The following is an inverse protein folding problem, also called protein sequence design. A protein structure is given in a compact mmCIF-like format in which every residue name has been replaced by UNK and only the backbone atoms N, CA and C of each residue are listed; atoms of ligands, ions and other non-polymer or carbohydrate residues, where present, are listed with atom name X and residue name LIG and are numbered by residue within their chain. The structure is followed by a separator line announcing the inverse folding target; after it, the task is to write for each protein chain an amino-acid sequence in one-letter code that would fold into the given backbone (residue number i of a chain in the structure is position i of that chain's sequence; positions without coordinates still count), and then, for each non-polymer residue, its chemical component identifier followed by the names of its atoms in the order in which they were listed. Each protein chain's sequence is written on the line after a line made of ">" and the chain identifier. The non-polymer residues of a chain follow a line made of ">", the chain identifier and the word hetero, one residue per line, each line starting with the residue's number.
data_IF_944347380626
#
_entry.id   IF_944347380626
#
_cell.length_a   1.000
_cell.length_b   1.000
_cell.length_c   1.000
_cell.angle_alpha   90.00
_cell.angle_beta   90.00
_cell.angle_gamma   90.00
#
_symmetry.space_group_name_H-M   'P 1'
#
loop_
_entity.id
_entity.type
_entity.pdbx_description
1 polymer ?
#
# COMPACT_ATOMS: atom_id res chain seq x y z
N UNK A 1 -43.69 46.80 38.47
CA UNK A 1 -43.36 47.26 40.42
C UNK A 1 -44.11 48.51 40.43
N UNK A 2 -44.34 49.24 39.43
CA UNK A 2 -45.18 50.64 39.60
C UNK A 2 -46.12 51.30 39.52
N UNK A 3 -47.21 49.99 38.52
CA UNK A 3 -49.00 49.67 38.74
C UNK A 3 -49.43 49.58 40.21
N UNK A 4 -48.18 48.23 41.00
CA UNK A 4 -49.49 48.18 42.22
C UNK A 4 -49.03 49.41 43.07
N UNK A 5 -47.95 50.24 43.56
CA UNK A 5 -47.89 51.20 44.25
C UNK A 5 -48.64 52.60 43.87
N UNK A 6 -48.76 52.58 42.85
CA UNK A 6 -49.64 53.45 41.85
C UNK A 6 -51.25 53.39 42.06
N UNK A 7 -51.76 52.22 42.12
CA UNK A 7 -52.71 51.50 43.43
C UNK A 7 -53.19 51.85 44.03
N UNK A 8 -51.72 51.77 45.26
CA UNK A 8 -51.81 51.92 46.30
C UNK A 8 -52.09 53.34 46.91
N UNK A 9 -50.90 54.42 46.13
CA UNK A 9 -51.57 56.10 46.64
C UNK A 9 -53.10 56.06 46.04
N UNK A 10 -53.61 55.64 45.67
CA UNK A 10 -54.91 55.88 44.71
C UNK A 10 -54.88 57.03 43.71
N UNK A 11 -54.01 56.95 42.88
CA UNK A 11 -53.61 57.83 41.58
C UNK A 11 -54.64 56.95 40.27
N UNK A 12 -54.96 55.37 40.60
CA UNK A 12 -55.25 54.65 39.74
C UNK A 12 -56.71 55.03 40.29
N UNK A 13 -57.63 55.09 39.23
CA UNK A 13 -59.31 54.90 39.44
C UNK A 13 -59.81 53.47 39.33
N UNK A 14 -60.50 52.42 39.91
CA UNK A 14 -60.47 51.27 38.95
C UNK A 14 -61.65 51.15 38.79
N UNK A 15 -62.30 51.48 37.67
CA UNK A 15 -63.41 51.40 36.81
C UNK A 15 -64.25 50.07 36.86
N UNK A 16 -65.38 50.35 38.24
CA UNK A 16 -66.04 49.05 38.49
C UNK A 16 -67.04 48.78 37.56
N UNK A 17 -66.50 47.92 36.23
CA UNK A 17 -67.33 47.68 35.31
C UNK A 17 -68.71 46.70 35.56
N UNK A 18 -69.54 46.75 35.23
CA UNK A 18 -70.61 45.70 35.63
C UNK A 18 -70.38 44.33 35.40
N UNK A 19 -71.16 43.23 35.98
CA UNK A 19 -70.37 41.64 36.12
C UNK A 19 -71.03 41.47 34.59
N UNK A 20 -71.85 41.57 34.36
CA UNK A 20 -72.02 41.02 32.47
C UNK A 20 -70.71 41.47 31.72
N UNK A 21 -70.35 42.70 31.96
CA UNK A 21 -69.07 42.99 30.86
C UNK A 21 -67.55 42.65 31.59
N UNK A 22 -67.98 42.34 32.55
CA UNK A 22 -66.46 41.59 33.08
C UNK A 22 -66.66 40.05 32.71
N UNK A 23 -67.36 39.39 32.68
CA UNK A 23 -67.71 37.75 32.04
C UNK A 23 -67.53 38.21 31.02
N UNK A 24 -68.23 38.73 30.16
CA UNK A 24 -68.16 39.10 28.84
C UNK A 24 -66.70 38.75 28.10
N UNK A 25 -66.17 40.02 28.92
CA UNK A 25 -64.32 39.92 28.47
C UNK A 25 -63.61 38.79 28.86
N UNK A 26 -63.56 38.22 30.39
CA UNK A 26 -63.34 36.90 30.69
C UNK A 26 -63.31 35.77 29.68
N UNK A 27 -64.85 35.26 29.41
CA UNK A 27 -65.27 34.52 28.06
C UNK A 27 -64.32 34.48 26.96
N UNK A 28 -64.30 35.96 26.69
CA UNK A 28 -63.24 36.39 25.79
C UNK A 28 -61.72 35.97 25.46
N UNK A 29 -61.20 36.42 26.45
CA UNK A 29 -59.63 36.28 26.55
C UNK A 29 -59.72 34.90 27.01
N UNK A 30 -60.69 34.53 27.78
CA UNK A 30 -60.31 32.32 28.06
C UNK A 30 -60.12 32.21 26.70
N UNK A 31 -60.92 32.41 25.42
CA UNK A 31 -61.47 31.90 24.10
C UNK A 31 -60.52 31.51 23.07
N UNK A 32 -60.02 32.95 23.64
CA UNK A 32 -58.64 33.15 22.79
C UNK A 32 -57.28 32.46 23.48
N UNK A 33 -57.20 32.49 24.76
CA UNK A 33 -55.97 31.78 25.19
C UNK A 33 -56.12 30.03 25.02
N UNK A 34 -57.55 29.87 25.27
CA UNK A 34 -57.63 28.46 25.02
C UNK A 34 -57.24 27.95 23.56
N UNK A 35 -57.65 28.40 22.53
CA UNK A 35 -57.43 28.58 20.84
C UNK A 35 -55.66 28.77 20.57
N UNK A 36 -55.31 29.67 21.71
CA UNK A 36 -53.92 29.79 21.50
C UNK A 36 -52.83 28.66 21.57
N UNK A 37 -53.42 28.36 22.82
CA UNK A 37 -53.09 27.10 23.29
C UNK A 37 -53.20 25.86 22.58
N UNK A 38 -54.04 25.24 22.34
CA UNK A 38 -54.74 24.33 21.03
C UNK A 38 -53.95 24.54 20.04
N UNK A 39 -53.58 26.00 19.36
CA UNK A 39 -52.36 26.16 18.44
C UNK A 39 -50.99 25.86 18.76
N UNK A 40 -50.84 26.22 19.69
CA UNK A 40 -49.57 25.74 20.27
C UNK A 40 -49.03 24.38 20.22
N UNK A 41 -49.95 23.83 20.99
CA UNK A 41 -49.71 21.88 21.13
C UNK A 41 -49.89 21.50 20.42
N UNK A 42 -50.47 21.78 18.53
CA UNK A 42 -50.90 21.18 17.48
C UNK A 42 -49.01 21.50 17.10
N UNK A 43 -48.64 22.71 17.16
CA UNK A 43 -47.40 23.33 16.25
C UNK A 43 -46.15 22.08 17.06
N UNK A 44 -46.17 21.98 18.41
CA UNK A 44 -45.59 21.00 18.92
C UNK A 44 -45.51 19.52 18.44
N UNK A 45 -46.70 19.50 18.68
CA UNK A 45 -46.95 18.00 17.85
C UNK A 45 -46.75 17.95 16.37
N UNK A 46 -46.76 18.53 15.56
CA UNK A 46 -46.84 18.47 14.35
C UNK A 46 -45.00 18.21 13.82
N UNK A 47 -44.43 19.25 14.78
CA UNK A 47 -42.76 19.24 14.99
C UNK A 47 -42.59 18.60 14.99
N UNK A 48 -42.84 17.13 16.40
CA UNK A 48 -42.55 16.07 16.18
C UNK A 48 -42.74 14.86 15.43
N UNK A 49 -43.52 14.76 14.85
CA UNK A 49 -44.12 13.80 13.70
C UNK A 49 -43.25 14.49 12.69
N UNK A 50 -42.95 15.79 12.23
CA UNK A 50 -42.35 16.07 10.93
C UNK A 50 -40.71 15.79 11.25
N UNK A 51 -40.17 15.97 12.68
CA UNK A 51 -38.93 15.53 13.09
C UNK A 51 -38.91 13.70 12.90
N UNK A 52 -40.00 13.10 13.43
CA UNK A 52 -39.85 11.72 13.59
C UNK A 52 -40.09 10.98 12.04
N UNK A 53 -40.66 11.68 11.04
CA UNK A 53 -40.62 11.30 9.83
C UNK A 53 -39.29 11.69 8.89
N UNK A 54 -38.65 12.36 9.71
CA UNK A 54 -37.19 12.61 8.96
C UNK A 54 -37.18 13.66 8.06
N UNK A 55 -38.40 15.27 8.05
CA UNK A 55 -38.08 16.21 7.38
C UNK A 55 -37.60 17.24 7.99
N UNK A 56 -37.74 17.24 9.06
CA UNK A 56 -37.18 18.31 9.94
C UNK A 56 -35.44 17.65 10.56
N UNK A 57 -34.31 18.35 10.60
CA UNK A 57 -33.28 17.80 11.41
C UNK A 57 -33.40 18.52 12.42
N UNK A 58 -33.32 18.11 13.43
CA UNK A 58 -33.20 18.25 15.26
C UNK A 58 -31.98 19.57 15.27
N UNK A 59 -32.32 20.49 15.50
CA UNK A 59 -31.48 21.68 16.05
C UNK A 59 -30.63 20.88 17.19
N UNK A 60 -29.08 21.08 16.68
CA UNK A 60 -28.01 20.23 17.48
C UNK A 60 -27.40 20.84 18.97
N UNK A 61 -28.59 21.57 19.13
CA UNK A 61 -29.02 21.76 20.53
C UNK A 61 -29.74 21.12 21.50
N UNK A 62 -30.33 20.43 21.51
CA UNK A 62 -31.33 19.46 21.59
C UNK A 62 -30.33 18.68 23.07
N UNK A 63 -30.53 18.09 23.76
CA UNK A 63 -29.66 17.88 24.99
C UNK A 63 -29.75 16.01 24.59
N UNK A 64 -30.85 15.71 23.83
CA UNK A 64 -30.93 14.04 23.08
C UNK A 64 -29.47 14.26 22.14
N UNK A 65 -29.20 15.05 21.21
CA UNK A 65 -28.71 15.34 19.97
C UNK A 65 -27.28 15.71 20.92
N UNK A 66 -26.97 16.30 22.11
CA UNK A 66 -25.78 16.31 22.55
C UNK A 66 -25.53 15.04 23.63
N UNK A 67 -25.96 13.96 24.02
CA UNK A 67 -25.61 12.88 24.46
C UNK A 67 -24.98 11.77 23.54
N UNK A 68 -25.92 12.00 22.46
CA UNK A 68 -25.31 11.18 20.93
C UNK A 68 -23.69 11.54 21.16
N UNK A 69 -23.37 12.58 20.55
CA UNK A 69 -22.53 13.16 20.48
C UNK A 69 -21.40 13.35 21.25
N UNK A 70 -21.85 13.35 22.43
CA UNK A 70 -20.74 13.02 24.05
C UNK A 70 -20.31 11.48 23.65
N UNK A 71 -21.17 10.23 23.64
CA UNK A 71 -21.12 9.11 23.67
C UNK A 71 -20.43 8.86 22.27
N UNK A 72 -20.69 9.60 21.25
CA UNK A 72 -19.98 8.81 19.59
C UNK A 72 -18.48 9.34 20.12
N UNK A 73 -18.18 10.47 20.59
CA UNK A 73 -16.80 11.02 20.82
C UNK A 73 -16.39 10.42 22.15
N UNK A 74 -16.80 9.85 23.24
CA UNK A 74 -16.40 8.85 23.78
C UNK A 74 -15.73 7.57 23.36
N UNK A 75 -16.53 6.79 22.42
CA UNK A 75 -16.20 5.63 21.63
C UNK A 75 -15.54 5.98 20.79
N UNK A 76 -15.49 6.75 19.73
CA UNK A 76 -13.43 7.22 19.26
C UNK A 76 -13.06 7.68 19.94
N UNK A 77 -12.87 8.37 21.38
CA UNK A 77 -11.33 8.19 21.96
C UNK A 77 -11.19 6.68 22.33
N UNK A 78 -12.27 5.70 22.50
CA UNK A 78 -11.81 4.52 23.16
C UNK A 78 -11.48 3.88 21.71
N UNK A 79 -11.43 3.86 20.87
CA UNK A 79 -10.85 2.95 19.31
C UNK A 79 -9.66 3.88 19.41
N UNK A 80 -9.62 5.14 19.74
CA UNK A 80 -7.82 5.53 19.68
C UNK A 80 -6.74 5.09 20.50
N UNK A 81 -7.57 4.61 21.73
CA UNK A 81 -6.68 4.66 22.95
C UNK A 81 -6.40 2.38 22.84
N UNK A 82 -7.69 2.43 21.69
CA UNK A 82 -7.21 0.79 21.86
C UNK A 82 -6.24 0.66 20.95
N UNK A 83 -6.33 1.33 19.43
CA UNK A 83 -5.57 1.08 18.38
C UNK A 83 -4.08 1.57 18.66
N UNK A 84 -3.74 2.56 19.58
CA UNK A 84 -2.10 2.66 20.21
C UNK A 84 -1.67 1.92 20.69
N UNK A 85 -2.58 1.50 21.64
CA UNK A 85 -2.37 -0.22 22.85
C UNK A 85 -2.18 -1.36 21.27
N UNK A 86 -2.72 -1.28 20.79
CA UNK A 86 -2.89 -2.97 19.61
C UNK A 86 -1.57 -2.45 18.85
N UNK A 87 -1.05 -1.13 18.50
CA UNK A 87 0.06 -0.43 17.40
C UNK A 87 0.97 -0.88 18.15
N UNK A 88 1.56 -0.42 19.54
CA UNK A 88 3.00 -0.54 20.75
C UNK A 88 3.02 -2.06 20.67
N UNK A 89 1.78 -3.31 21.22
CA UNK A 89 1.66 -4.90 21.15
C UNK A 89 2.38 -5.00 19.74
N UNK A 90 1.95 -5.00 18.69
CA UNK A 90 2.54 -5.22 17.17
C UNK A 90 3.73 -4.73 17.15
N UNK A 91 4.56 -3.22 17.11
CA UNK A 91 5.67 -3.06 17.12
C UNK A 91 6.47 -4.03 18.18
N UNK A 92 6.60 -3.95 19.05
CA UNK A 92 7.22 -4.97 20.53
C UNK A 92 7.32 -6.15 20.08
N UNK A 93 6.23 -6.95 19.48
CA UNK A 93 6.22 -8.45 18.87
C UNK A 93 7.05 -8.25 17.81
N UNK A 94 6.80 -7.56 16.86
CA UNK A 94 7.96 -7.26 15.59
C UNK A 94 9.58 -7.30 16.08
N UNK A 95 9.53 -6.15 17.23
CA UNK A 95 11.03 -6.22 17.53
C UNK A 95 12.03 -7.18 18.27
N UNK A 96 10.85 -8.19 19.22
CA UNK A 96 10.96 -9.20 19.77
C UNK A 96 11.44 -10.20 18.93
N UNK A 97 10.19 -10.07 17.93
CA UNK A 97 10.33 -11.72 16.59
C UNK A 97 11.40 -11.83 16.06
N UNK A 98 11.94 -10.06 15.60
CA UNK A 98 13.03 -9.78 14.80
C UNK A 98 14.28 -9.98 15.46
N UNK A 99 14.34 -9.90 16.78
CA UNK A 99 15.88 -10.30 17.38
C UNK A 99 15.53 -11.91 17.79
N UNK A 100 15.00 -12.50 17.88
CA UNK A 100 14.93 -14.15 17.80
C UNK A 100 15.13 -14.91 16.81
N UNK A 101 13.92 -13.96 15.57
CA UNK A 101 14.77 -15.40 14.19
C UNK A 101 16.32 -14.50 13.66
N UNK A 102 16.57 -13.31 13.86
CA UNK A 102 17.84 -12.82 13.47
C UNK A 102 18.96 -14.08 14.39
N UNK A 103 18.97 -14.02 15.41
CA UNK A 103 20.02 -15.22 16.28
C UNK A 103 19.69 -16.42 16.43
N UNK A 104 18.64 -17.02 16.05
CA UNK A 104 18.50 -18.29 15.54
C UNK A 104 18.54 -18.94 14.24
N UNK A 105 18.11 -17.99 13.52
CA UNK A 105 18.41 -18.42 11.95
C UNK A 105 19.34 -17.84 11.32
N UNK A 106 19.63 -16.55 11.69
CA UNK A 106 20.44 -15.40 10.63
C UNK A 106 21.85 -16.27 10.16
N UNK A 107 22.20 -17.81 10.68
CA UNK A 107 23.24 -18.36 9.96
C UNK A 107 23.11 -19.02 9.46
N UNK A 108 21.32 -19.92 9.42
CA UNK A 108 21.52 -20.84 8.80
C UNK A 108 20.62 -20.32 7.48
N UNK A 109 19.94 -18.93 7.22
CA UNK A 109 19.28 -17.91 6.12
C UNK A 109 20.80 -17.75 5.64
N UNK A 110 21.82 -17.21 6.16
CA UNK A 110 23.41 -16.90 5.33
C UNK A 110 23.94 -18.11 4.48
N UNK A 111 24.18 -19.21 5.03
CA UNK A 111 24.21 -20.39 4.54
C UNK A 111 23.16 -21.21 3.24
N UNK A 112 22.37 -20.79 3.80
CA UNK A 112 21.01 -21.40 2.13
C UNK A 112 21.07 -20.31 0.90
N UNK A 113 21.39 -18.40 1.46
CA UNK A 113 22.03 -18.25 0.26
C UNK A 113 23.37 -18.43 -0.43
N UNK A 114 24.38 -18.06 0.66
CA UNK A 114 25.63 -19.19 -0.12
C UNK A 114 25.42 -20.02 -0.89
N UNK A 115 24.70 -21.16 -0.16
CA UNK A 115 24.48 -22.42 -1.17
C UNK A 115 23.96 -22.32 -2.09
N UNK A 116 22.74 -21.44 -2.27
CA UNK A 116 21.92 -21.16 -3.70
C UNK A 116 23.26 -20.62 -4.53
N UNK A 117 23.90 -19.46 -4.15
CA UNK A 117 24.89 -18.96 -5.13
C UNK A 117 26.12 -20.02 -5.40
N UNK A 118 26.42 -20.83 -4.52
CA UNK A 118 27.39 -21.76 -5.17
C UNK A 118 26.86 -22.39 -6.45
N UNK A 119 25.87 -23.13 -6.21
CA UNK A 119 24.88 -24.34 -7.04
C UNK A 119 24.88 -23.64 -8.07
N UNK A 120 24.40 -22.05 -8.68
CA UNK A 120 24.52 -21.27 -9.61
C UNK A 120 25.76 -21.21 -10.12
N UNK A 121 27.28 -21.16 -9.46
CA UNK A 121 28.17 -21.08 -9.82
C UNK A 121 28.57 -22.82 -10.55
N UNK A 122 28.32 -23.46 -9.63
CA UNK A 122 28.61 -24.72 -10.41
C UNK A 122 27.55 -25.51 -11.32
N UNK A 123 26.58 -25.05 -11.63
CA UNK A 123 25.47 -25.19 -13.33
C UNK A 123 26.30 -24.35 -14.27
N UNK A 124 26.75 -23.20 -13.80
CA UNK A 124 27.71 -22.41 -15.27
C UNK A 124 29.05 -22.80 -15.35
N UNK A 125 29.59 -23.89 -14.39
CA UNK A 125 30.77 -24.25 -14.81
C UNK A 125 30.52 -25.47 -15.57
N UNK A 126 29.52 -26.09 -14.79
CA UNK A 126 29.28 -27.65 -15.62
C UNK A 126 28.84 -27.59 -16.84
N UNK A 127 28.08 -26.10 -17.09
CA UNK A 127 26.96 -26.40 -18.60
C UNK A 127 28.69 -25.67 -19.46
N UNK A 128 29.47 -24.63 -19.26
CA UNK A 128 29.80 -23.13 -19.75
C UNK A 128 31.38 -23.91 -20.07
N UNK A 129 31.99 -24.28 -18.62
CA UNK A 129 33.46 -24.50 -18.39
C UNK A 129 33.94 -23.34 -17.81
N UNK A 130 33.31 -22.10 -17.78
CA UNK A 130 33.90 -21.00 -16.98
C UNK A 130 32.85 -20.23 -16.61
N UNK A 131 32.47 -19.72 -15.60
CA UNK A 131 31.90 -18.74 -14.19
C UNK A 131 31.23 -17.17 -15.27
N UNK A 132 29.82 -17.09 -14.99
CA UNK A 132 29.59 -15.89 -15.41
C UNK A 132 29.89 -14.16 -14.46
N UNK A 133 29.50 -13.13 -15.25
CA UNK A 133 29.81 -11.96 -14.31
C UNK A 133 28.60 -12.43 -12.75
N UNK A 134 29.34 -11.73 -11.82
CA UNK A 134 28.34 -12.14 -11.12
C UNK A 134 27.21 -10.39 -10.48
N UNK A 135 26.02 -10.31 -10.79
CA UNK A 135 25.65 -8.84 -10.53
C UNK A 135 25.90 -8.01 -9.74
N UNK A 136 26.01 -6.69 -10.43
CA UNK A 136 26.25 -5.61 -9.22
C UNK A 136 25.31 -5.49 -8.38
N UNK A 137 25.63 -5.01 -7.57
CA UNK A 137 24.81 -4.93 -6.20
C UNK A 137 23.96 -3.37 -6.40
N UNK A 138 23.75 -2.57 -7.30
CA UNK A 138 22.70 -1.51 -7.70
C UNK A 138 21.66 -2.57 -8.32
N UNK A 139 21.83 -3.54 -9.01
CA UNK A 139 21.03 -4.18 -9.83
C UNK A 139 20.30 -5.19 -9.01
N UNK A 140 20.30 -5.32 -7.51
CA UNK A 140 19.78 -6.46 -6.95
C UNK A 140 20.78 -7.39 -6.61
N UNK A 141 22.56 -7.58 -7.01
CA UNK A 141 23.27 -8.95 -6.83
C UNK A 141 22.45 -10.06 -7.04
N UNK A 142 22.50 -11.27 -5.77
CA UNK A 142 22.48 -11.88 -5.94
C UNK A 142 20.70 -12.00 -6.12
N UNK A 143 19.84 -11.07 -5.86
CA UNK A 143 18.68 -11.08 -5.81
C UNK A 143 18.20 -11.65 -7.18
N UNK A 144 18.73 -11.25 -8.55
CA UNK A 144 18.55 -11.77 -9.70
C UNK A 144 19.18 -13.27 -9.99
N UNK A 145 19.74 -13.74 -9.69
CA UNK A 145 20.53 -15.08 -9.35
C UNK A 145 18.95 -15.62 -9.11
N UNK A 146 18.11 -15.44 -7.80
CA UNK A 146 17.25 -16.30 -6.92
C UNK A 146 16.01 -16.36 -7.96
N UNK A 147 15.60 -14.84 -8.64
CA UNK A 147 14.64 -14.73 -9.37
C UNK A 147 14.62 -15.12 -10.71
N UNK A 148 15.77 -15.97 -11.40
CA UNK A 148 16.17 -16.24 -12.46
C UNK A 148 16.19 -15.73 -13.65
N UNK A 149 16.53 -13.91 -12.97
CA UNK A 149 16.45 -12.77 -14.35
C UNK A 149 18.35 -12.90 -15.02
N UNK A 150 18.99 -13.68 -14.64
CA UNK A 150 20.24 -13.78 -14.81
C UNK A 150 19.84 -15.00 -16.11
N UNK A 151 21.16 -14.32 -17.23
CA UNK A 151 21.21 -15.35 -18.43
C UNK A 151 21.31 -16.77 -17.86
N UNK A 152 20.49 -18.02 -17.99
CA UNK A 152 20.81 -19.03 -17.98
C UNK A 152 22.15 -19.59 -18.68
N UNK A 153 22.80 -20.53 -18.46
CA UNK A 153 24.17 -21.14 -18.89
C UNK A 153 23.56 -21.26 -20.38
N UNK A 154 22.71 -21.84 -21.38
CA UNK A 154 21.78 -22.18 -21.82
C UNK A 154 21.53 -21.16 -22.75
N UNK A 155 20.98 -20.23 -22.64
CA UNK A 155 20.85 -19.12 -23.26
C UNK A 155 21.79 -17.89 -23.39
N UNK A 156 22.76 -17.76 -22.90
CA UNK A 156 24.21 -17.61 -22.82
C UNK A 156 25.08 -18.61 -24.15
N UNK A 157 25.41 -19.88 -24.34
CA UNK A 157 25.36 -20.53 -25.37
C UNK A 157 24.87 -20.53 -26.81
N UNK A 158 23.66 -20.19 -26.66
CA UNK A 158 22.80 -20.09 -28.11
C UNK A 158 23.40 -18.53 -27.82
N UNK A 159 23.48 -17.15 -27.77
CA UNK A 159 23.69 -16.07 -27.81
C UNK A 159 24.97 -15.93 -28.08
N UNK A 160 25.55 -17.11 -27.43
CA UNK A 160 27.28 -16.91 -28.58
C UNK A 160 27.17 -17.19 -29.82
N UNK A 161 26.37 -18.88 -29.82
CA UNK A 161 26.34 -19.23 -31.74
C UNK A 161 25.47 -18.58 -32.12
N UNK A 162 24.94 -17.62 -31.83
CA UNK A 162 24.07 -16.57 -32.83
C UNK A 162 25.35 -15.10 -32.78
N UNK A 163 26.24 -15.16 -31.89
CA UNK A 163 26.82 -13.83 -32.62
C UNK A 163 28.30 -14.38 -32.63
N UNK A 164 28.64 -15.83 -33.03
CA UNK A 164 29.31 -16.19 -34.11
C UNK A 164 28.66 -16.05 -35.23
N UNK A 165 27.66 -16.79 -35.68
CA UNK A 165 26.98 -16.72 -36.68
C UNK A 165 26.51 -15.19 -37.55
N UNK A 166 26.68 -14.23 -36.62
CA UNK A 166 26.53 -12.92 -36.70
C UNK A 166 27.80 -13.04 -37.46
N UNK A 167 28.83 -12.41 -36.74
CA UNK A 167 30.03 -12.52 -36.75
C UNK A 167 30.80 -12.96 -38.34
N UNK A 168 30.48 -14.60 -38.39
CA UNK A 168 31.12 -15.20 -39.60
C UNK A 168 29.75 -14.20 -41.06
N UNK A 169 28.83 -14.31 -40.77
CA UNK A 169 28.07 -13.47 -42.11
C UNK A 169 28.93 -12.14 -42.46
N UNK A 170 29.18 -11.22 -41.41
CA UNK A 170 29.88 -9.62 -41.26
C UNK A 170 31.16 -10.50 -42.11
N UNK A 171 32.59 -11.41 -41.66
CA UNK A 171 33.53 -11.18 -42.08
C UNK A 171 33.13 -11.43 -43.85
N UNK A 172 32.13 -12.49 -44.13
CA UNK A 172 31.38 -12.78 -45.59
C UNK A 172 31.21 -11.85 -46.54
N UNK A 173 30.69 -10.61 -45.60
CA UNK A 173 30.07 -9.01 -46.19
C UNK A 173 31.18 -7.89 -46.24
N UNK A 174 32.75 -8.35 -45.64
CA UNK A 174 33.99 -7.55 -45.63
C UNK A 174 34.67 -7.59 -46.56
N UNK A 175 34.73 -8.84 -47.46
CA UNK A 175 35.04 -9.57 -49.02
C UNK A 175 34.52 -9.07 -49.74
N UNK A 176 33.63 -8.13 -49.84
CA UNK A 176 32.83 -7.98 -51.16
C UNK A 176 32.22 -6.10 -50.86
N UNK A 177 32.96 -5.22 -50.43
CA UNK A 177 32.68 -3.92 -50.49
C UNK A 177 34.18 -2.98 -51.58
N UNK A 178 34.07 -3.30 -52.68
CA UNK A 178 34.49 -1.84 -53.62
C UNK A 178 33.69 -2.02 -54.88
N UNK A 179 33.62 -0.79 -55.04
CA UNK A 179 32.83 -0.14 -56.46
C UNK A 179 31.12 -0.04 -55.74
N UNK A 180 30.87 1.21 -55.91
CA UNK A 180 29.44 2.01 -56.36
C UNK A 180 28.59 2.36 -55.52
N UNK A 181 28.12 3.51 -55.13
CA UNK A 181 27.52 4.61 -54.78
C UNK A 181 26.01 4.52 -55.32
N UNK A 182 24.98 4.65 -54.99
CA UNK A 182 23.39 5.40 -55.46
C UNK A 182 22.52 5.24 -55.25
N UNK A 183 21.75 5.76 -54.58
CA UNK A 183 19.92 5.87 -54.55
C UNK A 183 19.25 4.53 -53.96
N UNK A 184 18.44 4.79 -53.28
CA UNK A 184 17.40 6.35 -53.18
C UNK A 184 16.33 5.71 -52.52
N UNK A 185 15.31 6.15 -51.41
CA UNK A 185 13.81 6.03 -50.89
C UNK A 185 13.44 5.06 -50.32
N UNK A 186 12.54 4.90 -49.70
CA UNK A 186 11.69 6.17 -48.50
C UNK A 186 11.18 5.13 -47.72
N UNK A 187 11.08 5.55 -45.94
CA UNK A 187 9.82 5.55 -45.26
C UNK A 187 9.35 4.32 -44.88
N UNK A 188 9.87 3.86 -43.46
CA UNK A 188 8.35 3.32 -42.45
C UNK A 188 7.71 3.74 -42.45
N UNK A 189 6.21 2.35 -42.69
CA UNK A 189 5.43 2.40 -42.23
C UNK A 189 5.46 1.47 -41.66
N UNK A 190 6.13 2.39 -40.13
CA UNK A 190 4.95 1.73 -38.65
C UNK A 190 3.84 2.30 -38.64
N UNK A 191 2.88 1.36 -39.08
CA UNK A 191 1.07 1.41 -38.57
C UNK A 191 1.21 1.64 -37.25
N UNK A 192 1.73 2.98 -36.52
CA UNK A 192 1.30 3.18 -35.36
C UNK A 192 -0.60 3.95 -35.56
N UNK A 193 -1.47 3.17 -35.34
CA UNK A 193 -2.82 3.36 -36.09
C UNK A 193 -3.59 3.84 -34.55
N UNK A 194 -3.16 5.22 -34.54
CA UNK A 194 -3.15 6.17 -33.79
C UNK A 194 -5.12 6.39 -33.99
N UNK A 195 -5.30 5.75 -34.14
CA UNK A 195 -7.19 5.65 -34.30
C UNK A 195 -7.76 5.84 -32.54
N UNK A 196 -7.05 6.02 -31.37
CA UNK A 196 -6.55 5.87 -30.14
C UNK A 196 -7.92 7.15 -29.99
N UNK A 197 -9.20 6.93 -30.38
CA UNK A 197 -10.69 7.63 -30.05
C UNK A 197 -10.27 7.96 -28.36
N UNK A 198 -10.95 8.81 -27.97
CA UNK A 198 -10.50 9.75 -26.37
C UNK A 198 -10.53 8.26 -25.59
N UNK A 199 -9.56 7.49 -24.76
CA UNK A 199 -9.24 6.61 -23.71
C UNK A 199 -9.56 7.35 -22.60
N UNK A 200 -10.34 6.92 -21.97
CA UNK A 200 -10.26 7.02 -20.60
C UNK A 200 -9.70 6.81 -19.85
N UNK A 201 -8.99 8.09 -19.12
CA UNK A 201 -7.79 8.39 -18.27
C UNK A 201 -7.73 7.49 -16.81
N UNK A 202 -7.19 5.79 -16.60
CA UNK A 202 -7.28 5.32 -16.09
C UNK A 202 -7.21 6.07 -14.63
N UNK A 203 -8.37 5.39 -13.69
CA UNK A 203 -8.37 6.65 -12.04
C UNK A 203 -7.22 6.17 -11.37
N UNK A 204 -6.50 7.17 -10.84
CA UNK A 204 -5.68 6.47 -9.67
C UNK A 204 -6.11 5.89 -8.76
N UNK A 205 -7.35 6.18 -8.03
CA UNK A 205 -8.07 5.03 -7.40
C UNK A 205 -8.41 3.19 -7.70
N UNK A 206 -8.42 3.01 -8.80
CA UNK A 206 -8.20 2.35 -9.83
C UNK A 206 -6.67 0.86 -8.99
N UNK A 207 -6.14 1.32 -9.19
CA UNK A 207 -4.46 1.23 -8.73
C UNK A 207 -4.53 1.01 -6.97
N UNK A 208 -5.20 2.09 -6.38
CA UNK A 208 -4.83 1.69 -4.61
C UNK A 208 -6.47 0.75 -4.87
N UNK A 209 -7.38 0.35 -4.76
CA UNK A 209 -8.22 -0.94 -4.94
C UNK A 209 -7.87 -2.16 -5.60
N UNK A 210 -7.11 -2.00 -6.80
CA UNK A 210 -6.16 -3.24 -7.21
C UNK A 210 -5.05 -3.46 -5.87
N UNK A 211 -3.98 -2.74 -5.58
CA UNK A 211 -3.09 -2.92 -4.80
C UNK A 211 -3.77 -4.08 -3.28
N UNK A 212 -5.07 -3.27 -2.81
CA UNK A 212 -5.41 -3.38 -1.24
C UNK A 212 -6.26 -4.78 -1.88
N UNK A 213 -6.67 -5.07 -3.31
CA UNK A 213 -7.31 -6.27 -3.07
C UNK A 213 -6.35 -7.63 -2.91
N UNK A 214 -5.03 -6.90 -3.67
CA UNK A 214 -3.59 -7.94 -3.95
C UNK A 214 -2.88 -8.28 -2.87
N UNK A 215 -3.17 -7.09 -1.56
CA UNK A 215 -2.89 -7.46 -0.04
C UNK A 215 -4.08 -8.36 0.81
N UNK A 216 -5.45 -7.87 0.25
CA UNK A 216 -6.47 -8.86 0.64
C UNK A 216 -5.76 -10.06 0.25
N UNK A 217 -5.66 -10.76 -0.53
CA UNK A 217 -5.39 -11.72 -1.78
C UNK A 217 -4.58 -12.87 -0.58
N UNK A 218 -3.26 -12.07 -0.62
CA UNK A 218 -2.36 -12.67 -0.35
C UNK A 218 -2.17 -12.83 1.21
N UNK A 219 -2.68 -11.63 2.46
CA UNK A 219 -2.10 -11.56 3.44
C UNK A 219 -3.88 -12.23 4.07
N UNK A 220 -4.94 -12.03 3.70
CA UNK A 220 -6.07 -12.43 4.64
C UNK A 220 -7.43 -13.44 3.77
N UNK A 221 -7.14 -13.58 2.61
CA UNK A 221 -7.90 -15.08 2.19
C UNK A 221 -7.85 -16.07 2.82
N UNK A 222 -6.80 -16.35 3.17
CA UNK A 222 -6.63 -18.04 3.55
C UNK A 222 -6.64 -17.88 4.52
N UNK A 223 -6.97 -16.55 5.68
CA UNK A 223 -6.34 -16.94 6.86
C UNK A 223 -7.50 -17.53 7.79
N UNK A 224 -7.16 -18.42 8.60
CA UNK A 224 -8.16 -19.06 9.42
C UNK A 224 -8.88 -17.51 10.68
N UNK A 225 -10.15 -18.51 11.02
CA UNK A 225 -11.06 -17.21 11.66
C UNK A 225 -10.04 -17.59 13.26
N UNK A 226 -9.81 -18.56 14.00
CA UNK A 226 -9.11 -18.37 14.97
C UNK A 226 -7.89 -17.57 15.01
N UNK A 227 -6.85 -17.36 13.79
CA UNK A 227 -5.94 -16.73 13.67
C UNK A 227 -6.30 -15.04 13.78
N UNK A 228 -7.68 -14.89 12.98
CA UNK A 228 -8.27 -13.34 12.91
C UNK A 228 -8.57 -13.15 14.14
N UNK A 229 -9.14 -13.99 15.39
CA UNK A 229 -9.06 -13.85 16.73
C UNK A 229 -8.08 -12.80 17.45
N UNK A 230 -6.61 -13.30 16.93
CA UNK A 230 -5.67 -12.80 17.65
C UNK A 230 -5.53 -11.42 17.64
N UNK A 231 -4.66 -11.21 18.83
CA UNK A 231 -4.81 -9.51 18.64
C UNK A 231 -3.73 -9.16 17.97
N UNK A 232 -1.95 -9.86 17.89
CA UNK A 232 -1.12 -9.59 17.12
C UNK A 232 -1.06 -11.17 16.05
N UNK A 233 -1.00 -11.04 14.69
CA UNK A 233 -1.01 -12.28 13.64
C UNK A 233 0.34 -12.20 13.11
N UNK A 234 1.32 -13.14 14.02
CA UNK A 234 2.12 -13.40 14.46
C UNK A 234 2.98 -14.04 12.61
N UNK A 235 2.31 -14.56 11.95
CA UNK A 235 2.91 -15.09 10.81
C UNK A 235 3.07 -14.13 9.57
N UNK A 236 2.39 -13.08 9.84
CA UNK A 236 2.64 -11.57 8.67
C UNK A 236 3.63 -10.92 9.48
N UNK A 237 3.87 -10.90 10.73
CA UNK A 237 5.19 -10.09 11.11
C UNK A 237 6.31 -11.08 10.86
N UNK A 238 6.46 -12.57 10.64
CA UNK A 238 7.35 -13.66 10.81
C UNK A 238 7.78 -13.31 9.14
N UNK A 239 6.72 -13.47 8.43
CA UNK A 239 7.26 -13.13 6.99
C UNK A 239 7.88 -12.21 6.88
N UNK A 240 7.21 -10.76 6.45
CA UNK A 240 8.35 -9.65 6.53
C UNK A 240 9.81 -9.45 7.37
N UNK A 241 9.84 -10.06 8.65
CA UNK A 241 10.83 -9.61 9.67
C UNK A 241 12.20 -10.95 8.51
N UNK A 242 11.51 -12.09 8.47
CA UNK A 242 12.53 -13.15 6.97
C UNK A 242 12.70 -12.50 6.11
N UNK A 243 12.20 -12.01 4.99
CA UNK A 243 12.25 -10.94 4.25
C UNK A 243 13.60 -10.19 4.27
N UNK A 244 13.12 -9.44 5.56
CA UNK A 244 14.20 -7.88 5.43
C UNK A 244 15.67 -8.70 6.28
N UNK A 245 15.90 -9.82 6.89
CA UNK A 245 16.94 -10.66 7.03
C UNK A 245 17.10 -11.44 6.38
N UNK A 246 16.79 -11.97 4.95
CA UNK A 246 17.28 -12.44 3.96
C UNK A 246 17.71 -11.44 3.02
N UNK A 247 17.13 -10.42 2.81
CA UNK A 247 17.91 -9.03 2.39
C UNK A 247 19.13 -8.54 2.38
N UNK A 248 19.09 -8.76 3.67
CA UNK A 248 20.47 -8.17 4.77
C UNK A 248 21.48 -8.64 5.05
N UNK A 249 21.04 -10.43 5.03
CA UNK A 249 21.66 -11.55 4.75
C UNK A 249 22.62 -11.58 3.66
N UNK A 250 21.77 -11.27 2.46
CA UNK A 250 21.96 -11.52 0.59
C UNK A 250 23.13 -10.48 0.77
N UNK A 251 23.06 -9.16 1.02
CA UNK A 251 24.00 -8.42 0.64
C UNK A 251 25.71 -8.44 1.15
N UNK A 252 25.74 -8.86 2.52
CA UNK A 252 26.81 -9.96 2.93
C UNK A 252 27.39 -11.11 2.39
N UNK A 253 26.51 -11.83 2.08
CA UNK A 253 26.67 -13.16 1.20
C UNK A 253 27.33 -12.50 -0.20
N UNK A 254 26.63 -11.84 -0.86
CA UNK A 254 26.95 -11.48 -2.23
C UNK A 254 28.46 -10.76 -2.36
N UNK A 255 28.88 -10.13 -1.30
CA UNK A 255 30.47 -9.80 -1.08
C UNK A 255 31.49 -10.91 -0.81
N UNK A 256 30.91 -11.77 0.20
CA UNK A 256 31.90 -12.65 0.12
C UNK A 256 31.63 -13.76 -1.17
N UNK A 257 30.96 -13.92 -2.07
CA UNK A 257 30.62 -15.11 -3.12
C UNK A 257 31.62 -14.04 -4.79
N UNK A 258 31.53 -12.56 -4.28
CA UNK A 258 32.30 -11.98 -5.05
C UNK A 258 34.04 -12.39 -4.84
N UNK A 259 33.90 -12.32 -4.11
CA UNK A 259 35.46 -12.48 -3.17
C UNK A 259 35.69 -14.31 -3.72
N UNK A 260 34.95 -15.24 -3.06
CA UNK A 260 35.06 -16.62 -3.85
C UNK A 260 35.10 -17.21 -5.22
N UNK A 261 34.78 -15.93 -5.86
CA UNK A 261 34.06 -15.84 -7.61
C UNK A 261 36.00 -15.74 -7.98
N UNK A 262 36.25 -14.63 -7.59
CA UNK A 262 37.59 -14.06 -8.25
C UNK A 262 38.77 -14.98 -7.83
N UNK A 263 38.52 -15.69 -6.59
CA UNK A 263 39.49 -17.19 -6.57
C UNK A 263 39.18 -18.57 -7.52
N UNK A 264 37.73 -18.06 -7.61
CA UNK A 264 37.91 -19.44 -8.22
C UNK A 264 38.09 -19.14 -9.77
N UNK A 265 38.35 -18.21 -10.31
CA UNK A 265 38.16 -17.81 -11.35
C UNK A 265 39.93 -17.54 -11.90
N UNK A 266 41.17 -17.63 -10.48
CA UNK A 266 42.12 -17.33 -10.37
C UNK A 266 42.77 -18.75 -10.41
N UNK A 267 42.51 -19.47 -9.97
CA UNK A 267 42.03 -20.92 -9.52
C UNK A 267 42.02 -21.85 -11.16
N UNK A 268 41.14 -21.42 -11.91
CA UNK A 268 40.42 -21.88 -12.93
C UNK A 268 41.58 -21.56 -14.65
N UNK A 269 41.95 -19.96 -14.20
CA UNK A 269 43.18 -19.67 -15.11
C UNK A 269 44.18 -20.69 -15.03
N UNK A 270 44.44 -20.69 -13.63
CA UNK A 270 46.34 -21.63 -13.38
C UNK A 270 45.75 -23.24 -14.14
N UNK A 271 44.46 -23.52 -13.92
CA UNK A 271 44.27 -24.95 -14.22
C UNK A 271 44.85 -24.88 -15.99
N UNK A 272 44.41 -23.77 -16.47
CA UNK A 272 44.29 -23.78 -17.82
C UNK A 272 45.48 -23.03 -18.47
N UNK A 273 46.36 -22.98 -17.67
CA UNK A 273 48.24 -22.15 -17.92
C UNK A 273 48.63 -23.46 -19.04
N UNK A 274 48.41 -24.56 -18.74
CA UNK A 274 49.16 -25.57 -19.40
C UNK A 274 48.36 -25.93 -20.89
N UNK A 275 47.03 -25.17 -21.43
CA UNK A 275 46.38 -25.64 -22.45
C UNK A 275 47.05 -24.74 -23.69
N UNK A 276 47.14 -25.60 -24.64
CA UNK A 276 47.41 -24.95 -26.32
C UNK A 276 46.95 -23.71 -26.61
N UNK A 277 45.44 -23.78 -26.31
CA UNK A 277 44.31 -22.68 -26.36
C UNK A 277 44.23 -21.32 -25.27
N UNK A 278 44.37 -20.26 -25.60
CA UNK A 278 43.93 -19.29 -24.54
C UNK A 278 43.15 -19.32 -23.95
N UNK A 279 42.70 -19.15 -22.90
CA UNK A 279 41.92 -19.62 -22.42
C UNK A 279 41.12 -17.89 -21.43
N UNK A 280 39.98 -17.38 -22.72
CA UNK A 280 38.85 -16.38 -22.40
C UNK A 280 37.79 -16.36 -21.76
N UNK A 281 37.61 -15.71 -20.68
CA UNK A 281 36.07 -15.73 -20.19
C UNK A 281 35.67 -14.23 -20.22
N UNK A 282 34.13 -14.18 -20.09
CA UNK A 282 33.93 -12.94 -19.68
C UNK A 282 34.31 -11.97 -18.58
N UNK A 283 34.51 -10.98 -18.49
CA UNK A 283 35.14 -10.49 -17.09
C UNK A 283 36.38 -10.35 -16.29
N UNK A 284 37.70 -11.15 -17.66
CA UNK A 284 38.69 -11.18 -17.28
C UNK A 284 39.78 -10.01 -17.03
N UNK A 285 39.98 -9.89 -15.92
CA UNK A 285 41.30 -8.53 -15.93
C UNK A 285 42.22 -8.44 -16.86
N UNK A 286 42.24 -8.00 -17.98
CA UNK A 286 43.46 -7.92 -18.95
C UNK A 286 45.07 -7.23 -18.43
#
# INVERSE_FOLDING_TARGET
>A
MMYRKKLERGEIEIKKFKRETRNQAALKIQKLWRGYWARKMLGIRREKTEMALGMIIPSRKDDVSRAIFEKDRENRMMRHERQDKSRSEVEETYDRRRAQISEREGYDVRNDIAEEIRAWFHEWLNKVGHFDVYPPAQNGGSVLIATGETLTPEEFLIKKMEEKAAADSKKKKEEKKEESKGKGGDKKSKKDNDDEGWVMPTSKVLKTIADVRDEFDKNWRLMSDDKLKQRVVNDIIEGEVYYELQMKMRKIVDDLMRLELDRMNDALVRDHKDDEVKFEFPGMKK
#
